data_IF_282775042006
#
_entry.id   IF_282775042006
#
_cell.length_a   1.000
_cell.length_b   1.000
_cell.length_c   1.000
_cell.angle_alpha   90.00
_cell.angle_beta   90.00
_cell.angle_gamma   90.00
#
_symmetry.space_group_name_H-M   'P 1'
#
loop_
_entity.id
_entity.type
_entity.pdbx_description
1 polymer ?
#
# COMPACT_ATOMS: atom_id res chain seq x y z
N UNK A 1 3.09 22.90 -0.85
CA UNK A 1 3.55 21.58 -1.19
C UNK A 1 2.63 21.32 -2.53
N UNK A 2 1.47 21.30 -1.93
CA UNK A 2 0.29 20.78 -3.03
C UNK A 2 0.60 21.49 -4.15
N UNK A 3 0.24 22.94 -3.74
CA UNK A 3 -0.28 24.53 -4.66
C UNK A 3 1.61 24.65 -5.13
N UNK A 4 2.76 23.99 -4.76
CA UNK A 4 4.47 24.56 -5.21
C UNK A 4 4.64 23.11 -6.38
N UNK A 5 3.79 21.86 -6.09
CA UNK A 5 3.35 20.90 -6.87
C UNK A 5 3.66 21.09 -8.49
N UNK A 6 2.25 21.92 -8.51
CA UNK A 6 2.14 22.78 -9.82
C UNK A 6 3.40 23.81 -10.48
N UNK A 7 4.23 23.80 -9.87
CA UNK A 7 4.90 24.79 -10.24
C UNK A 7 6.32 23.97 -10.59
N UNK A 8 7.51 24.94 -10.87
CA UNK A 8 8.63 24.34 -10.91
C UNK A 8 9.53 24.31 -9.76
N UNK A 9 9.00 24.96 -9.14
CA UNK A 9 9.54 24.63 -7.42
C UNK A 9 9.34 23.25 -6.58
N UNK A 10 7.92 22.85 -7.38
CA UNK A 10 7.99 20.97 -6.72
C UNK A 10 9.12 20.39 -7.49
N UNK A 11 9.29 20.99 -8.55
CA UNK A 11 10.53 20.00 -8.94
C UNK A 11 11.67 19.85 -7.82
N UNK A 12 12.22 21.48 -8.00
CA UNK A 12 13.56 21.52 -7.20
C UNK A 12 13.05 20.88 -5.36
N UNK A 13 12.05 21.10 -5.04
CA UNK A 13 11.85 20.43 -4.00
C UNK A 13 11.92 19.01 -3.61
N UNK A 14 11.48 18.21 -4.96
CA UNK A 14 11.29 17.03 -5.07
C UNK A 14 13.13 16.55 -5.04
N UNK A 15 14.02 17.10 -5.79
CA UNK A 15 15.32 16.52 -5.70
C UNK A 15 15.88 17.15 -4.88
N UNK A 16 15.23 18.47 -4.10
CA UNK A 16 16.53 18.36 -2.41
C UNK A 16 15.73 17.54 -1.93
N UNK A 17 14.38 16.85 -1.55
CA UNK A 17 14.10 16.07 -0.96
C UNK A 17 15.04 14.27 -0.90
N UNK A 18 15.18 14.29 -2.04
CA UNK A 18 16.12 13.12 -2.81
C UNK A 18 17.56 13.35 -2.46
N UNK A 19 18.47 14.56 -2.17
CA UNK A 19 19.46 14.60 -2.24
C UNK A 19 19.57 14.88 -0.30
N UNK A 20 18.59 15.18 0.66
CA UNK A 20 18.70 14.72 2.06
C UNK A 20 18.62 13.45 2.34
N UNK A 21 18.00 12.86 2.11
CA UNK A 21 17.96 11.02 1.80
C UNK A 21 19.01 10.68 1.60
N UNK A 22 19.93 11.24 0.59
CA UNK A 22 21.24 10.37 -0.13
C UNK A 22 22.46 11.07 1.14
N UNK A 23 22.30 12.26 1.37
CA UNK A 23 23.42 12.64 2.44
C UNK A 23 23.50 11.96 3.86
N UNK A 24 21.99 12.10 4.02
CA UNK A 24 21.63 11.26 5.68
C UNK A 24 22.17 9.63 5.31
N UNK A 25 22.30 9.12 4.12
CA UNK A 25 22.53 7.86 4.47
C UNK A 25 24.30 7.37 4.39
N UNK A 26 24.80 8.53 4.07
CA UNK A 26 26.40 8.45 4.37
C UNK A 26 26.73 8.93 5.81
N UNK A 27 25.79 9.50 6.47
CA UNK A 27 25.92 9.63 8.24
C UNK A 27 25.37 8.35 9.01
N UNK A 28 24.33 7.88 8.33
CA UNK A 28 23.52 6.61 9.11
C UNK A 28 22.26 6.26 8.65
N UNK A 29 22.34 4.68 8.15
CA UNK A 29 21.27 4.16 7.05
C UNK A 29 20.01 4.62 8.15
N UNK A 30 20.12 4.24 9.23
CA UNK A 30 18.72 4.41 10.35
C UNK A 30 17.93 5.58 10.30
N UNK A 31 18.75 7.04 9.83
CA UNK A 31 18.27 8.23 9.65
C UNK A 31 17.61 8.16 8.19
N UNK A 32 18.22 7.64 7.23
CA UNK A 32 18.16 7.73 6.05
C UNK A 32 16.79 7.02 5.43
N UNK A 33 16.81 5.90 6.19
CA UNK A 33 15.30 5.04 6.38
C UNK A 33 13.92 6.09 6.92
N UNK A 34 14.59 6.57 8.05
CA UNK A 34 13.11 6.94 8.62
C UNK A 34 13.13 8.79 7.72
N UNK A 35 13.58 8.99 7.21
CA UNK A 35 13.72 10.38 6.65
C UNK A 35 13.08 9.83 5.18
N UNK A 36 13.42 9.23 4.69
CA UNK A 36 12.86 8.40 3.20
C UNK A 36 10.99 7.95 3.50
N UNK A 37 10.57 7.40 4.96
CA UNK A 37 9.79 6.80 5.17
C UNK A 37 8.63 8.36 5.53
N UNK A 38 9.27 9.54 5.98
CA UNK A 38 8.71 10.31 6.06
C UNK A 38 8.34 11.32 5.01
N UNK A 39 9.09 11.40 4.55
CA UNK A 39 9.26 12.24 3.25
C UNK A 39 8.03 12.10 2.20
N UNK A 40 8.43 9.79 2.04
CA UNK A 40 7.88 9.50 0.61
C UNK A 40 5.48 9.66 1.85
N UNK A 41 5.47 9.66 2.56
CA UNK A 41 4.32 9.29 3.19
C UNK A 41 3.47 11.01 3.18
N UNK A 42 4.11 11.95 3.75
CA UNK A 42 3.67 13.17 3.81
C UNK A 42 3.59 14.16 2.06
N UNK A 43 4.29 13.03 1.45
CA UNK A 43 4.18 13.54 -0.20
C UNK A 43 2.62 13.44 -0.45
N UNK A 44 2.19 13.91 -1.23
CA UNK A 44 1.23 13.46 -2.36
C UNK A 44 1.71 12.94 -3.11
N UNK A 45 0.86 11.41 -3.63
CA UNK A 45 1.33 11.35 -4.76
C UNK A 45 0.56 11.41 -6.21
N UNK A 46 -0.46 12.08 -6.15
CA UNK A 46 -1.50 12.47 -7.10
C UNK A 46 -1.86 14.01 -6.60
N UNK A 47 -2.52 14.99 -8.17
CA UNK A 47 -2.67 16.50 -7.77
C UNK A 47 -3.99 15.87 -7.35
N UNK A 48 -4.88 17.30 -6.70
CA UNK A 48 -6.39 17.08 -6.06
C UNK A 48 -7.47 17.40 -7.33
N UNK A 49 -6.48 17.77 -8.34
CA UNK A 49 -7.53 18.03 -9.33
C UNK A 49 -7.45 16.99 -10.48
N UNK A 50 -6.96 16.08 -10.58
CA UNK A 50 -6.41 14.84 -11.27
C UNK A 50 -7.86 14.52 -11.60
N UNK A 51 -9.18 13.50 -11.00
CA UNK A 51 -10.10 13.65 -11.72
C UNK A 51 -11.16 14.01 -12.02
N UNK A 52 -10.72 15.96 -11.99
CA UNK A 52 -11.27 16.79 -12.61
C UNK A 52 -10.98 17.18 -13.88
N UNK A 53 -9.49 17.18 -14.00
CA UNK A 53 -8.91 17.24 -15.20
C UNK A 53 -9.19 15.92 -16.12
N UNK A 54 -9.02 15.01 -15.48
CA UNK A 54 -9.76 13.60 -16.01
C UNK A 54 -10.92 13.17 -17.17
N UNK A 55 -11.85 14.04 -15.98
CA UNK A 55 -13.36 14.50 -16.26
C UNK A 55 -12.92 15.34 -17.55
N UNK A 56 -12.99 16.79 -17.48
CA UNK A 56 -12.54 17.90 -18.51
C UNK A 56 -12.20 17.54 -19.68
N UNK A 57 -10.68 16.79 -19.61
CA UNK A 57 -10.82 16.30 -20.71
C UNK A 57 -11.05 14.84 -21.59
N UNK A 58 -12.17 14.70 -21.32
CA UNK A 58 -12.44 12.92 -21.47
C UNK A 58 -11.49 12.59 -21.92
N UNK A 59 -10.60 12.13 -20.56
CA UNK A 59 -9.52 11.05 -20.33
C UNK A 59 -8.34 11.07 -21.24
N UNK A 60 -8.23 12.42 -22.14
CA UNK A 60 -7.12 12.55 -22.97
C UNK A 60 -6.09 13.32 -22.18
N UNK A 61 -5.99 14.05 -21.33
CA UNK A 61 -4.87 14.96 -20.82
C UNK A 61 -5.15 15.62 -19.56
N UNK A 62 -4.37 15.49 -18.50
CA UNK A 62 -3.61 15.67 -17.54
C UNK A 62 -2.50 16.72 -17.35
N UNK A 63 -2.83 17.98 -16.60
CA UNK A 63 -2.02 18.79 -16.21
C UNK A 63 -0.23 17.95 -15.33
N UNK A 64 0.54 18.64 -15.50
CA UNK A 64 1.85 18.32 -14.78
C UNK A 64 1.57 18.43 -13.20
N UNK A 65 2.56 17.35 -12.20
CA UNK A 65 2.36 17.33 -11.33
C UNK A 65 3.25 17.17 -10.78
N UNK A 66 4.01 18.04 -10.15
CA UNK A 66 5.93 17.30 -9.69
C UNK A 66 6.08 17.20 -8.42
N UNK A 67 6.16 16.24 -8.00
CA UNK A 67 5.91 15.27 -6.18
C UNK A 67 7.36 14.35 -6.26
N UNK A 68 7.52 14.15 -4.94
CA UNK A 68 8.94 13.21 -4.93
C UNK A 68 8.22 11.35 -5.54
N UNK A 69 7.21 11.73 -5.50
CA UNK A 69 6.87 10.21 -6.79
C UNK A 69 6.61 10.38 -7.85
N UNK A 70 6.07 11.57 -8.44
CA UNK A 70 5.86 11.74 -9.99
C UNK A 70 7.10 11.98 -10.94
N UNK A 71 7.77 12.98 -9.83
CA UNK A 71 9.35 13.49 -10.57
C UNK A 71 10.13 12.11 -10.99
N UNK A 72 10.65 11.83 -12.37
CA UNK A 72 11.13 11.08 -12.97
C UNK A 72 12.93 11.78 -13.41
N UNK A 73 13.59 10.56 -13.05
CA UNK A 73 15.11 10.48 -13.32
C UNK A 73 15.43 9.40 -14.16
N UNK A 74 15.89 9.45 -15.30
CA UNK A 74 16.45 8.38 -16.16
C UNK A 74 15.21 7.64 -16.51
N UNK A 75 13.79 7.69 -16.56
CA UNK A 75 12.39 6.86 -16.15
C UNK A 75 12.63 6.42 -15.20
N UNK A 76 13.23 6.41 -14.00
CA UNK A 76 12.46 5.72 -12.47
C UNK A 76 12.00 7.57 -11.46
N UNK A 77 10.98 7.21 -11.07
CA UNK A 77 10.91 7.88 -10.07
C UNK A 77 11.55 8.20 -8.44
N UNK A 78 11.76 9.75 -8.24
CA UNK A 78 12.57 9.72 -7.08
C UNK A 78 12.48 8.89 -6.31
N UNK A 79 11.68 8.57 -5.93
CA UNK A 79 11.15 7.67 -4.51
C UNK A 79 11.53 6.37 -4.53
N UNK A 80 11.70 5.89 -5.75
CA UNK A 80 12.56 4.65 -6.14
C UNK A 80 14.08 4.83 -6.26
N UNK A 81 14.26 5.99 -6.74
CA UNK A 81 16.03 6.15 -6.72
C UNK A 81 16.38 6.05 -5.09
N UNK A 82 15.67 6.71 -3.98
CA UNK A 82 16.28 7.01 -3.20
C UNK A 82 15.94 5.47 -2.56
N UNK A 83 15.32 4.82 -2.72
CA UNK A 83 15.23 3.00 -2.34
C UNK A 83 16.58 2.03 -2.58
N UNK A 84 16.80 2.51 -4.17
CA UNK A 84 17.92 2.28 -4.52
C UNK A 84 19.05 2.65 -4.17
N UNK A 85 19.05 3.71 -3.45
CA UNK A 85 20.58 4.50 -2.76
C UNK A 85 20.72 3.93 -1.65
N UNK A 86 19.99 3.94 -0.91
CA UNK A 86 19.58 3.26 0.63
C UNK A 86 19.60 1.64 0.71
N UNK A 87 19.58 0.77 -0.54
CA UNK A 87 19.95 -0.40 -0.91
C UNK A 87 21.41 -0.20 -1.57
N UNK A 88 22.11 0.41 -2.00
CA UNK A 88 23.57 0.33 -2.20
C UNK A 88 24.52 1.03 -0.91
N UNK A 89 24.00 1.53 -0.14
CA UNK A 89 24.26 1.82 0.69
C UNK A 89 24.57 0.71 2.12
N UNK A 90 23.20 -0.01 1.83
CA UNK A 90 23.19 -0.83 2.92
C UNK A 90 23.88 -2.13 2.21
N UNK A 91 24.19 -2.68 1.10
CA UNK A 91 25.13 -3.43 0.86
C UNK A 91 26.91 -3.26 0.95
N UNK A 92 27.01 -2.19 1.11
CA UNK A 92 27.80 -1.57 1.90
C UNK A 92 28.45 -1.98 2.52
N UNK A 93 27.64 -1.67 3.91
CA UNK A 93 27.41 -1.77 5.03
C UNK A 93 27.91 -3.44 5.33
N UNK A 94 26.73 -4.22 4.59
CA UNK A 94 26.73 -6.04 4.85
C UNK A 94 28.34 -6.16 4.74
N UNK A 95 28.60 -5.74 3.97
CA UNK A 95 30.10 -6.27 3.38
C UNK A 95 31.18 -5.90 4.17
N UNK A 96 30.96 -4.59 4.70
CA UNK A 96 31.94 -4.11 5.37
C UNK A 96 32.07 -5.05 7.17
N UNK A 97 30.50 -4.71 7.51
CA UNK A 97 30.33 -5.69 8.97
C UNK A 97 30.38 -6.84 9.00
N UNK A 98 30.64 -7.82 7.52
CA UNK A 98 30.61 -9.27 7.71
C UNK A 98 29.25 -9.61 8.14
N UNK A 99 28.19 -9.26 8.42
CA UNK A 99 27.25 -9.44 9.05
C UNK A 99 26.30 -10.57 8.87
N UNK A 100 26.45 -11.96 9.96
CA UNK A 100 25.52 -13.02 9.72
C UNK A 100 24.34 -13.13 9.93
N UNK A 101 23.48 -14.10 8.57
CA UNK A 101 21.99 -14.21 8.61
C UNK A 101 22.13 -15.33 9.70
N UNK A 102 21.16 -14.89 11.08
CA UNK A 102 21.74 -16.29 11.80
C UNK A 102 19.70 -16.53 11.88
N UNK A 103 18.90 -15.55 11.50
CA UNK A 103 17.29 -15.47 11.79
C UNK A 103 17.10 -17.31 10.58
N UNK A 104 16.66 -18.41 10.76
CA UNK A 104 16.18 -19.55 9.60
C UNK A 104 15.07 -19.07 9.22
N UNK A 105 13.94 -17.75 9.99
CA UNK A 105 13.00 -17.46 9.56
C UNK A 105 13.15 -16.21 8.53
N UNK A 106 14.39 -15.44 8.92
CA UNK A 106 14.66 -14.60 7.55
C UNK A 106 15.25 -15.09 6.57
N UNK A 107 16.47 -16.31 6.37
CA UNK A 107 16.87 -16.60 5.17
C UNK A 107 15.80 -17.29 4.67
N UNK A 108 14.54 -18.69 5.44
CA UNK A 108 13.75 -18.71 4.47
C UNK A 108 12.64 -17.41 3.97
N UNK A 109 12.20 -16.26 4.23
CA UNK A 109 12.16 -15.43 3.21
C UNK A 109 12.95 -14.70 2.11
N UNK A 110 14.42 -14.74 2.26
CA UNK A 110 15.34 -14.47 1.12
C UNK A 110 14.89 -15.75 -0.02
N UNK A 111 14.92 -16.77 0.39
CA UNK A 111 14.99 -17.91 -0.33
C UNK A 111 13.51 -18.06 -0.68
N UNK A 112 12.30 -17.83 -0.17
CA UNK A 112 11.41 -17.65 -1.35
C UNK A 112 11.18 -16.65 -2.44
N UNK A 113 11.65 -15.45 -1.97
CA UNK A 113 12.01 -14.26 -2.42
C UNK A 113 12.68 -14.28 -3.84
N UNK A 114 14.18 -15.29 -4.00
CA UNK A 114 14.70 -16.11 -4.73
C UNK A 114 13.79 -16.65 -5.71
N UNK A 115 13.42 -17.79 -5.31
CA UNK A 115 12.47 -18.84 -5.84
C UNK A 115 11.21 -18.22 -6.70
N UNK A 116 10.52 -17.03 -5.91
CA UNK A 116 9.76 -16.34 -6.92
C UNK A 116 10.41 -15.84 -8.01
N UNK A 117 11.67 -14.95 -7.90
CA UNK A 117 12.37 -14.39 -9.05
C UNK A 117 12.60 -15.29 -10.03
N UNK A 118 13.35 -16.71 -9.38
CA UNK A 118 13.40 -17.61 -10.70
C UNK A 118 12.48 -18.05 -11.36
N UNK A 119 11.13 -18.51 -10.40
CA UNK A 119 9.73 -18.71 -11.28
C UNK A 119 9.25 -17.92 -12.27
N UNK A 120 9.53 -16.26 -12.22
CA UNK A 120 9.15 -15.37 -12.82
C UNK A 120 10.26 -15.37 -14.23
N UNK A 121 11.20 -15.68 -13.91
CA UNK A 121 12.35 -15.53 -14.83
C UNK A 121 12.06 -16.87 -15.83
N UNK A 122 11.89 -18.02 -15.05
CA UNK A 122 11.35 -19.32 -16.04
C UNK A 122 10.18 -18.70 -17.07
N UNK A 123 8.86 -18.17 -16.41
CA UNK A 123 7.51 -18.05 -17.06
C UNK A 123 7.81 -17.21 -17.90
N UNK A 124 8.67 -15.90 -17.84
CA UNK A 124 9.35 -15.02 -18.89
C UNK A 124 9.93 -15.80 -20.20
N UNK A 125 10.70 -16.80 -19.64
CA UNK A 125 11.70 -17.34 -21.35
C UNK A 125 10.56 -18.37 -21.51
N UNK A 126 9.04 -19.03 -21.12
CA UNK A 126 8.28 -19.67 -21.76
C UNK A 126 7.72 -18.63 -22.69
N UNK A 127 7.20 -17.86 -22.44
CA UNK A 127 6.21 -16.69 -22.91
C UNK A 127 7.60 -16.56 -24.02
N UNK A 128 8.15 -16.23 -23.74
CA UNK A 128 9.18 -15.34 -24.88
C UNK A 128 9.53 -16.62 -26.42
N UNK A 129 9.26 -17.86 -25.79
CA UNK A 129 9.47 -19.12 -26.52
C UNK A 129 8.28 -19.18 -27.59
N UNK A 130 6.70 -19.36 -27.28
CA UNK A 130 5.70 -19.23 -27.89
C UNK A 130 4.85 -17.64 -28.35
N UNK A 131 6.28 -17.10 -28.57
CA UNK A 131 5.84 -15.70 -29.11
C UNK A 131 5.59 -14.50 -28.25
N UNK A 132 5.10 -14.56 -27.36
CA UNK A 132 4.27 -13.59 -26.80
C UNK A 132 6.08 -12.71 -25.70
N UNK A 133 6.67 -11.58 -27.04
CA UNK A 133 7.87 -10.86 -26.14
C UNK A 133 7.61 -9.39 -25.71
N UNK A 134 7.65 -9.71 -23.91
CA UNK A 134 7.51 -8.32 -23.13
C UNK A 134 8.34 -7.24 -23.79
N UNK A 135 8.02 -5.63 -23.92
CA UNK A 135 9.02 -5.05 -23.94
C UNK A 135 9.93 -4.90 -22.60
N UNK A 136 11.40 -4.77 -22.99
CA UNK A 136 11.83 -4.61 -21.68
C UNK A 136 11.80 -3.23 -20.38
N UNK A 137 10.89 -2.40 -21.28
CA UNK A 137 10.54 -1.74 -19.98
C UNK A 137 9.55 -2.19 -19.11
N UNK A 138 8.97 -2.75 -19.54
CA UNK A 138 7.82 -3.67 -18.51
C UNK A 138 8.76 -4.75 -17.56
N UNK A 139 9.25 -4.90 -18.13
CA UNK A 139 10.14 -6.38 -17.21
C UNK A 139 10.98 -5.52 -16.42
N UNK A 140 11.36 -4.56 -16.36
CA UNK A 140 12.29 -3.42 -15.65
C UNK A 140 11.53 -2.90 -14.73
N UNK A 141 10.05 -2.87 -15.14
CA UNK A 141 9.08 -2.06 -14.41
C UNK A 141 8.53 -2.95 -13.17
N UNK A 142 8.95 -4.14 -13.37
CA UNK A 142 8.26 -5.77 -12.80
C UNK A 142 9.48 -6.13 -11.98
N UNK A 143 10.36 -5.97 -12.21
CA UNK A 143 11.69 -5.80 -11.26
C UNK A 143 12.27 -5.50 -10.25
N UNK A 144 11.80 -4.07 -10.32
CA UNK A 144 11.73 -2.99 -9.15
C UNK A 144 10.82 -3.47 -7.76
N UNK A 145 9.87 -4.37 -7.69
CA UNK A 145 9.44 -5.06 -6.67
C UNK A 145 10.52 -5.97 -5.96
N UNK A 146 10.99 -6.76 -6.77
CA UNK A 146 12.19 -7.37 -5.80
C UNK A 146 13.48 -6.79 -5.10
N UNK A 147 13.26 -5.66 -5.63
CA UNK A 147 14.48 -5.05 -5.52
C UNK A 147 14.17 -4.27 -4.32
N UNK A 148 12.67 -3.52 -4.26
CA UNK A 148 12.34 -2.97 -3.10
C UNK A 148 11.83 -3.64 -2.06
N UNK A 149 11.76 -5.00 -2.48
CA UNK A 149 11.44 -5.65 -0.75
C UNK A 149 13.21 -6.46 -0.44
N UNK A 150 14.00 -6.12 -1.51
CA UNK A 150 15.38 -6.78 -1.06
C UNK A 150 15.85 -5.98 0.01
N UNK A 151 15.82 -4.75 -0.46
CA UNK A 151 16.60 -3.37 0.10
C UNK A 151 15.35 -2.98 1.51
N UNK A 152 14.12 -3.36 1.36
CA UNK A 152 13.83 -3.17 2.54
C UNK A 152 14.04 -4.30 3.73
N UNK A 153 14.11 -5.49 3.47
CA UNK A 153 14.63 -6.65 4.34
C UNK A 153 15.97 -6.43 4.47
N UNK A 154 17.02 -5.74 3.72
CA UNK A 154 18.52 -5.65 4.37
C UNK A 154 18.62 -4.61 4.86
N UNK A 155 17.56 -3.29 4.74
CA UNK A 155 18.09 -2.17 5.72
C UNK A 155 17.49 -2.46 7.38
N UNK A 156 16.27 -3.54 7.12
CA UNK A 156 16.25 -3.90 8.39
C UNK A 156 16.99 -5.05 9.45
N UNK A 157 17.77 -6.01 8.91
CA UNK A 157 18.96 -6.53 9.65
C UNK A 157 19.84 -5.82 10.16
N UNK A 158 20.26 -4.83 9.08
CA UNK A 158 21.77 -4.05 9.20
C UNK A 158 21.23 -2.85 10.74
N UNK A 159 19.64 -2.69 10.56
CA UNK A 159 19.23 -1.28 11.93
C UNK A 159 18.69 -2.77 13.17
N UNK A 160 18.66 -3.73 12.93
CA UNK A 160 17.57 -4.46 13.98
C UNK A 160 18.48 -4.08 15.06
N UNK A 161 19.65 -4.65 15.75
CA UNK A 161 20.55 -3.82 16.70
C UNK A 161 20.06 -3.02 17.85
N UNK A 162 19.67 -2.23 16.80
CA UNK A 162 18.64 -0.78 17.75
C UNK A 162 17.47 -1.66 18.32
N UNK A 163 17.34 -1.87 19.69
CA UNK A 163 16.44 -1.69 20.03
C UNK A 163 14.69 -1.37 20.10
N UNK A 164 14.44 0.13 19.61
CA UNK A 164 14.07 1.07 19.84
C UNK A 164 13.61 1.34 18.17
N UNK A 165 14.00 0.62 17.42
CA UNK A 165 13.52 1.11 16.18
C UNK A 165 12.25 0.89 14.88
N UNK A 166 11.72 -0.16 15.98
CA UNK A 166 10.37 -0.58 15.37
C UNK A 166 9.81 1.05 16.19
N UNK A 167 9.82 1.07 17.22
CA UNK A 167 9.07 2.38 18.01
C UNK A 167 9.23 3.83 17.27
N UNK A 168 9.97 4.14 16.71
CA UNK A 168 11.16 4.97 16.10
C UNK A 168 10.15 5.23 14.74
N UNK A 169 9.96 4.32 14.04
CA UNK A 169 9.22 4.14 12.74
C UNK A 169 7.86 4.10 12.81
N UNK A 170 7.35 3.72 14.43
CA UNK A 170 6.33 3.57 14.60
C UNK A 170 5.66 4.77 14.61
N UNK A 171 6.54 5.81 15.41
CA UNK A 171 6.46 7.43 16.31
C UNK A 171 6.42 7.87 14.53
N UNK A 172 6.95 7.90 13.76
CA UNK A 172 7.18 8.35 12.05
C UNK A 172 5.86 8.32 11.51
N UNK A 173 5.33 6.88 11.56
CA UNK A 173 3.75 6.89 10.98
C UNK A 173 2.94 7.69 11.41
N UNK A 174 3.04 7.97 13.04
CA UNK A 174 2.36 8.30 14.02
C UNK A 174 2.21 9.76 13.25
N UNK A 175 3.21 10.88 13.26
CA UNK A 175 3.86 11.95 12.98
C UNK A 175 3.25 12.37 11.70
N UNK A 176 3.16 11.20 10.65
CA UNK A 176 3.18 11.72 9.20
C UNK A 176 1.55 11.56 9.10
N UNK A 177 0.39 10.75 10.09
CA UNK A 177 -0.83 10.46 10.03
C UNK A 177 -1.17 12.28 10.42
N UNK A 178 -0.40 12.77 11.49
CA UNK A 178 -0.73 14.02 12.11
C UNK A 178 -1.01 14.79 11.19
N UNK A 179 0.38 15.18 10.40
CA UNK A 179 0.36 16.17 9.33
C UNK A 179 -0.53 15.74 8.42
N UNK A 180 -1.13 14.92 7.89
CA UNK A 180 -2.27 14.70 6.54
C UNK A 180 -3.57 14.78 6.80
N UNK A 181 -3.72 14.79 8.33
CA UNK A 181 -4.83 14.72 9.22
C UNK A 181 -5.14 16.16 8.96
N UNK A 182 -3.98 17.05 9.35
CA UNK A 182 -4.07 18.73 9.53
C UNK A 182 -4.16 19.32 8.47
N UNK A 183 -3.34 18.45 7.36
CA UNK A 183 -3.31 18.75 6.07
C UNK A 183 -4.93 19.03 5.40
N UNK A 184 -5.72 17.98 5.50
CA UNK A 184 -6.72 17.85 4.98
C UNK A 184 -8.05 18.50 5.49
N UNK A 185 -7.71 18.63 6.83
CA UNK A 185 -8.53 20.34 7.29
C UNK A 185 -7.96 21.45 6.84
N UNK A 186 -7.00 21.78 6.88
CA UNK A 186 -6.81 23.07 5.96
C UNK A 186 -7.32 23.14 4.26
N UNK A 187 -7.55 21.79 3.82
CA UNK A 187 -8.25 21.63 2.65
C UNK A 187 -9.48 21.80 2.57
N UNK A 188 -10.39 21.10 3.70
CA UNK A 188 -11.75 21.34 3.98
C UNK A 188 -12.04 22.88 4.00
N UNK A 189 -11.31 23.69 4.86
CA UNK A 189 -11.72 25.17 4.86
C UNK A 189 -11.33 25.73 3.88
N UNK A 190 -10.50 25.95 3.13
CA UNK A 190 -10.16 26.37 1.44
C UNK A 190 -11.37 25.67 0.47
N UNK A 191 -11.76 24.87 0.37
CA UNK A 191 -12.41 24.43 -0.20
C UNK A 191 -13.91 25.05 -0.19
N UNK A 192 -14.62 24.80 1.41
CA UNK A 192 -14.97 25.72 1.71
C UNK A 192 -15.11 27.14 1.51
N UNK A 193 -14.10 27.86 1.80
CA UNK A 193 -13.73 29.20 0.88
C UNK A 193 -14.44 29.80 -0.35
N UNK A 194 -13.76 29.04 -0.88
CA UNK A 194 -13.45 28.83 -2.61
C UNK A 194 -15.37 28.41 -3.01
N UNK A 195 -15.78 27.93 -2.12
CA UNK A 195 -17.00 27.60 -2.79
C UNK A 195 -17.05 26.23 -3.76
N UNK A 196 -15.43 25.59 -3.77
CA UNK A 196 -15.82 24.08 -5.05
C UNK A 196 -15.40 23.23 -3.83
N UNK A 197 -16.55 22.42 -3.69
CA UNK A 197 -16.18 21.02 -2.76
C UNK A 197 -15.52 20.17 -3.60
N UNK A 198 -13.89 19.68 -2.61
CA UNK A 198 -13.11 18.52 -3.75
C UNK A 198 -12.82 17.48 -2.65
N UNK A 199 -13.09 16.43 -2.92
CA UNK A 199 -13.00 15.77 -1.75
C UNK A 199 -11.99 14.99 -2.01
N UNK A 200 -10.90 15.12 -3.06
CA UNK A 200 -9.24 15.12 -3.07
C UNK A 200 -8.58 15.40 -2.06
N UNK A 201 -8.21 14.97 -0.57
CA UNK A 201 -7.54 15.27 0.01
C UNK A 201 -6.37 14.93 0.71
N UNK A 202 -5.83 14.36 -0.96
CA UNK A 202 -4.74 13.38 -1.07
C UNK A 202 -3.71 12.33 0.09
N UNK A 203 -4.61 11.57 0.54
CA UNK A 203 -4.76 10.83 1.87
C UNK A 203 -3.92 9.62 1.82
N UNK A 204 -3.82 9.14 2.92
CA UNK A 204 -2.61 8.25 3.03
C UNK A 204 -3.91 6.83 3.76
N UNK A 205 -4.41 6.52 3.30
CA UNK A 205 -5.56 5.37 3.94
C UNK A 205 -4.84 3.94 4.28
N UNK A 206 -3.56 3.65 3.20
CA UNK A 206 -3.19 2.14 3.81
C UNK A 206 -2.47 2.47 5.08
N UNK A 207 -2.32 3.52 5.82
CA UNK A 207 -1.35 3.36 7.20
C UNK A 207 -2.81 4.34 8.24
N UNK A 208 -3.23 5.05 7.72
CA UNK A 208 -4.37 5.84 8.31
C UNK A 208 -5.27 4.96 9.21
N UNK A 209 -6.06 3.91 8.00
CA UNK A 209 -7.05 3.24 9.00
C UNK A 209 -6.35 2.11 9.59
N UNK A 210 -5.47 1.65 9.70
CA UNK A 210 -4.82 0.66 11.23
C UNK A 210 -4.36 1.70 12.43
N UNK A 211 -3.71 2.69 11.78
CA UNK A 211 -3.34 3.53 13.05
C UNK A 211 -4.79 3.99 14.23
N UNK A 212 -5.78 4.84 13.03
CA UNK A 212 -7.23 4.65 13.30
C UNK A 212 -7.59 3.75 14.69
N UNK A 213 -7.68 2.43 13.87
CA UNK A 213 -8.04 1.30 14.72
C UNK A 213 -6.95 0.98 16.00
N UNK A 214 -5.87 1.40 16.16
CA UNK A 214 -4.85 1.17 17.16
C UNK A 214 -5.49 2.09 17.68
N UNK A 215 -5.35 3.30 17.60
CA UNK A 215 -6.01 4.64 18.96
C UNK A 215 -7.31 4.64 19.61
N UNK A 216 -8.09 4.02 18.68
CA UNK A 216 -9.71 3.66 19.18
C UNK A 216 -9.40 2.74 20.56
N UNK A 217 -8.73 1.94 20.04
CA UNK A 217 -8.63 0.56 21.17
C UNK A 217 -7.54 0.54 22.51
N UNK A 218 -6.65 1.29 21.87
CA UNK A 218 -5.55 1.16 22.95
C UNK A 218 -4.79 2.95 23.60
N UNK A 219 -5.85 3.61 23.15
CA UNK A 219 -5.36 4.57 24.37
C UNK A 219 -6.47 4.93 25.56
N UNK A 220 -6.13 5.16 26.86
CA UNK A 220 -7.04 4.82 27.77
C UNK A 220 -7.55 6.62 27.74
N UNK A 221 -7.12 7.77 27.89
CA UNK A 221 -7.50 8.62 28.10
C UNK A 221 -8.75 8.52 26.95
N UNK A 222 -10.23 9.39 27.31
CA UNK A 222 -11.64 8.97 26.25
C UNK A 222 -11.14 10.47 25.08
N UNK A 223 -10.29 11.63 25.68
CA UNK A 223 -10.33 12.86 24.70
C UNK A 223 -9.07 12.64 23.72
N UNK A 224 -7.87 12.20 24.33
CA UNK A 224 -6.83 11.66 23.51
C UNK A 224 -7.43 10.55 22.42
N UNK A 225 -8.00 9.53 22.97
CA UNK A 225 -8.66 8.43 21.92
C UNK A 225 -9.50 9.14 21.06
N UNK A 226 -10.08 9.98 21.05
CA UNK A 226 -11.49 11.12 19.95
C UNK A 226 -10.43 11.46 18.97
N UNK A 227 -9.53 12.32 19.68
CA UNK A 227 -8.56 13.71 18.92
C UNK A 227 -8.17 12.57 17.70
N UNK A 228 -7.18 11.53 18.35
CA UNK A 228 -6.28 10.41 17.70
C UNK A 228 -6.55 10.31 16.62
N UNK A 229 -8.25 9.37 17.09
CA UNK A 229 -8.91 8.45 15.98
C UNK A 229 -9.61 9.59 15.16
N UNK A 230 -9.90 10.51 15.71
CA UNK A 230 -10.41 11.76 14.44
C UNK A 230 -9.49 12.37 13.24
N UNK A 231 -8.40 12.69 13.87
CA UNK A 231 -7.25 12.90 12.99
C UNK A 231 -6.84 12.10 11.74
N UNK A 232 -6.99 10.39 12.29
CA UNK A 232 -6.43 9.68 11.58
C UNK A 232 -7.58 9.08 10.50
N UNK A 233 -8.79 9.31 10.83
CA UNK A 233 -9.86 9.27 9.49
C UNK A 233 -9.87 10.18 8.82
N UNK A 234 -9.67 11.47 9.38
CA UNK A 234 -8.96 12.71 7.94
C UNK A 234 -8.36 12.45 7.24
N UNK A 235 -7.19 11.61 7.63
CA UNK A 235 -5.86 11.37 6.71
C UNK A 235 -6.23 9.69 6.18
N UNK A 236 -7.33 9.26 6.33
CA UNK A 236 -7.83 8.26 5.68
C UNK A 236 -8.62 8.21 5.15
N UNK A 237 -9.40 9.56 4.71
CA UNK A 237 -10.89 9.61 4.02
C UNK A 237 -10.57 9.49 2.14
N UNK A 238 -11.17 8.41 2.05
CA UNK A 238 -10.72 7.84 0.74
C UNK A 238 -12.17 7.23 0.21
N UNK A 239 -12.91 7.60 -1.34
CA UNK A 239 -13.66 6.82 -1.74
C UNK A 239 -13.17 5.60 -2.53
N UNK A 240 -12.13 5.21 -2.41
CA UNK A 240 -11.76 3.73 -3.18
C UNK A 240 -12.78 2.65 -2.50
N UNK A 241 -13.31 2.18 -3.18
CA UNK A 241 -14.17 0.79 -2.91
C UNK A 241 -13.10 -0.06 -2.55
N UNK A 242 -11.88 -0.37 -2.59
CA UNK A 242 -11.17 -1.48 -2.13
C UNK A 242 -10.94 -0.79 -0.61
N UNK A 243 -10.47 0.95 -0.40
CA UNK A 243 -10.68 0.84 0.83
C UNK A 243 -11.57 0.38 2.19
N UNK A 244 -12.99 0.50 1.23
CA UNK A 244 -13.59 0.26 2.09
C UNK A 244 -13.54 -1.45 2.62
N UNK A 245 -13.47 -2.16 1.80
CA UNK A 245 -13.25 -3.60 1.69
C UNK A 245 -12.32 -3.80 2.55
N UNK A 246 -11.20 -3.26 2.79
CA UNK A 246 -10.02 -3.08 3.95
C UNK A 246 -10.67 -2.60 4.88
N UNK A 247 -11.33 -1.54 5.00
CA UNK A 247 -11.88 -1.47 6.69
C UNK A 247 -12.42 -2.61 7.15
N UNK A 248 -13.61 -3.49 6.33
CA UNK A 248 -14.22 -4.62 6.64
C UNK A 248 -13.46 -5.61 7.15
N UNK A 249 -12.47 -6.07 6.33
CA UNK A 249 -11.35 -7.28 6.22
C UNK A 249 -10.55 -6.75 8.35
N UNK A 250 -10.82 -5.55 8.02
CA UNK A 250 -10.28 -4.84 9.80
C UNK A 250 -11.09 -5.19 10.98
N UNK A 251 -12.21 -4.92 10.65
CA UNK A 251 -13.30 -5.27 11.28
C UNK A 251 -13.32 -6.66 11.85
N UNK A 252 -13.47 -7.53 10.84
CA UNK A 252 -13.38 -8.90 11.04
C UNK A 252 -12.05 -9.18 11.71
N UNK A 253 -10.83 -8.78 11.24
CA UNK A 253 -9.75 -9.21 11.92
C UNK A 253 -9.83 -9.03 13.63
N UNK A 254 -10.09 -7.74 13.62
CA UNK A 254 -10.20 -7.08 15.56
C UNK A 254 -11.59 -8.19 16.13
N UNK A 255 -12.54 -8.63 15.26
CA UNK A 255 -13.45 -9.65 15.89
C UNK A 255 -12.45 -10.93 16.27
N UNK A 256 -11.44 -11.25 14.89
CA UNK A 256 -10.78 -12.48 15.70
C UNK A 256 -10.11 -12.12 16.84
N UNK A 257 -9.69 -10.92 17.17
CA UNK A 257 -8.48 -10.61 18.39
C UNK A 257 -9.10 -10.80 19.23
N UNK A 258 -10.31 -9.91 19.61
CA UNK A 258 -11.23 -9.95 20.65
C UNK A 258 -11.73 -11.86 20.75
N UNK A 259 -11.71 -12.84 20.08
CA UNK A 259 -12.27 -13.76 20.44
C UNK A 259 -10.70 -14.63 20.70
N UNK A 260 -9.58 -14.90 19.75
CA UNK A 260 -8.43 -15.22 20.10
C UNK A 260 -7.56 -14.71 21.50
N UNK A 261 -7.71 -13.12 21.59
CA UNK A 261 -6.52 -12.78 22.74
C UNK A 261 -7.22 -12.71 24.25
N UNK A 262 -8.49 -12.84 24.12
CA UNK A 262 -9.88 -13.19 24.67
C UNK A 262 -9.49 -12.08 26.27
N UNK A 263 -8.88 -10.77 26.02
CA UNK A 263 -8.79 -9.73 26.90
C UNK A 263 -9.80 -8.91 27.24
N UNK A 264 -10.50 -8.80 28.00
CA UNK A 264 -11.92 -7.92 28.81
C UNK A 264 -11.56 -6.50 28.50
N UNK A 265 -10.26 -5.78 28.25
CA UNK A 265 -10.09 -4.45 28.02
C UNK A 265 -10.27 -4.48 26.72
N UNK A 266 -9.41 -5.39 26.09
CA UNK A 266 -9.19 -5.69 24.56
C UNK A 266 -11.15 -5.12 24.34
N UNK A 267 -12.09 -6.14 24.35
CA UNK A 267 -13.21 -6.54 24.03
C UNK A 267 -14.00 -5.41 24.29
N UNK A 268 -13.77 -4.51 25.37
CA UNK A 268 -14.75 -3.17 25.95
C UNK A 268 -13.89 -1.87 24.97
N UNK A 269 -12.91 -1.79 24.39
CA UNK A 269 -12.01 -0.91 23.71
C UNK A 269 -12.45 -1.08 22.29
N UNK A 270 -12.39 -2.44 21.94
CA UNK A 270 -12.92 -2.90 20.06
C UNK A 270 -14.17 -2.32 19.98
N UNK A 271 -15.56 -2.83 21.11
CA UNK A 271 -17.07 -2.47 20.70
C UNK A 271 -16.72 -0.67 20.96
N UNK A 272 -16.16 -0.01 21.84
CA UNK A 272 -16.11 1.14 21.55
C UNK A 272 -15.46 1.88 20.51
N UNK A 273 -14.41 1.04 19.59
CA UNK A 273 -13.70 1.78 18.51
C UNK A 273 -15.09 1.51 17.28
N UNK A 274 -15.77 0.09 17.27
CA UNK A 274 -16.78 -0.23 16.44
C UNK A 274 -18.24 0.83 16.74
N UNK A 275 -18.18 1.44 17.67
CA UNK A 275 -19.44 2.60 17.63
C UNK A 275 -18.80 3.38 17.18
N UNK A 276 -17.27 3.89 17.68
CA UNK A 276 -17.06 5.02 17.29
C UNK A 276 -17.39 5.50 15.60
N UNK A 277 -16.53 4.46 15.00
CA UNK A 277 -16.77 4.22 13.24
C UNK A 277 -18.08 4.02 13.10
N UNK A 278 -18.82 3.71 13.50
CA UNK A 278 -20.09 3.42 13.12
C UNK A 278 -20.60 5.21 12.82
N UNK A 279 -20.27 5.65 14.28
CA UNK A 279 -21.27 7.17 14.41
C UNK A 279 -20.81 8.14 13.63
N UNK A 280 -19.14 8.15 13.26
CA UNK A 280 -18.65 9.09 12.48
C UNK A 280 -18.92 8.58 11.17
N UNK A 281 -18.64 7.55 10.72
CA UNK A 281 -19.37 7.58 9.14
C UNK A 281 -20.57 7.75 8.95
N UNK A 282 -21.79 7.56 10.15
CA UNK A 282 -23.25 8.46 10.05
C UNK A 282 -23.26 9.76 9.38
N UNK A 283 -22.35 9.95 10.70
CA UNK A 283 -22.36 12.09 10.64
C UNK A 283 -21.11 11.92 9.58
N UNK A 284 -20.29 11.47 8.95
CA UNK A 284 -19.57 11.90 7.46
C UNK A 284 -20.65 11.68 6.00
N UNK A 285 -21.41 10.93 6.11
CA UNK A 285 -22.60 10.75 5.32
C UNK A 285 -23.36 11.78 5.43
N UNK A 286 -23.67 11.74 6.63
CA UNK A 286 -24.84 13.02 6.84
C UNK A 286 -24.73 14.51 6.06
N UNK A 287 -23.59 14.56 6.79
CA UNK A 287 -22.61 15.81 6.38
C UNK A 287 -22.38 15.61 4.40
N UNK A 288 -22.05 14.91 4.00
CA UNK A 288 -22.22 14.75 2.77
C UNK A 288 -23.19 15.02 1.46
N UNK A 289 -24.11 14.33 2.36
CA UNK A 289 -25.76 14.52 1.64
C UNK A 289 -26.11 16.13 1.86
N UNK A 290 -25.78 17.03 3.03
CA UNK A 290 -26.19 18.18 2.99
C UNK A 290 -25.30 18.64 2.17
N UNK A 291 -23.97 18.87 2.26
CA UNK A 291 -22.79 19.81 1.81
C UNK A 291 -22.36 19.59 0.53
N UNK A 292 -22.55 18.60 -0.34
CA UNK A 292 -22.01 17.87 -1.64
C UNK A 292 -23.09 16.71 -2.32
N UNK A 293 -24.37 17.36 -2.63
CA UNK A 293 -25.48 16.07 -3.09
C UNK A 293 -24.93 15.47 -4.21
N UNK A 294 -24.08 15.88 -4.83
CA UNK A 294 -23.27 15.50 -6.18
C UNK A 294 -22.41 14.15 -5.50
N UNK A 295 -21.69 14.63 -4.56
CA UNK A 295 -20.35 13.32 -4.18
C UNK A 295 -21.36 12.41 -3.30
N UNK A 296 -22.60 12.80 -2.39
CA UNK A 296 -23.25 11.66 -1.64
C UNK A 296 -24.32 11.02 -2.93
N UNK A 297 -24.39 11.26 -3.86
CA UNK A 297 -25.32 10.48 -5.31
C UNK A 297 -23.75 9.47 -5.54
N UNK A 298 -22.44 9.98 -5.87
CA UNK A 298 -21.57 9.25 -6.09
C UNK A 298 -21.29 8.17 -5.08
N UNK A 299 -21.59 8.81 -3.76
CA UNK A 299 -21.07 7.54 -2.84
C UNK A 299 -22.01 6.23 -3.12
N UNK A 300 -23.62 7.12 -3.37
CA UNK A 300 -24.59 5.75 -3.50
C UNK A 300 -24.41 4.52 -4.42
N UNK A 301 -23.95 5.56 -6.06
CA UNK A 301 -23.07 4.73 -6.86
C UNK A 301 -22.48 3.57 -6.69
N UNK A 302 -21.76 3.90 -5.70
CA UNK A 302 -20.59 3.05 -5.01
C UNK A 302 -20.85 1.69 -4.54
N UNK A 303 -21.86 2.29 -3.71
CA UNK A 303 -22.64 1.17 -3.00
C UNK A 303 -23.86 0.26 -3.38
N UNK A 304 -24.24 0.67 -4.70
CA UNK A 304 -25.03 0.33 -5.64
C UNK A 304 -24.46 -0.84 -6.50
N UNK A 305 -23.28 -1.11 -6.21
CA UNK A 305 -22.32 -2.06 -6.71
C UNK A 305 -22.56 -2.97 -5.38
N UNK A 306 -22.51 -3.09 -4.50
CA UNK A 306 -22.88 -4.01 -3.75
C UNK A 306 -24.67 -4.84 -3.51
N UNK A 307 -25.56 -4.06 -4.09
CA UNK A 307 -26.40 -4.33 -4.40
C UNK A 307 -26.58 -5.17 -5.42
N UNK A 308 -25.90 -4.62 -6.47
CA UNK A 308 -25.82 -5.55 -8.16
C UNK A 308 -25.37 -6.76 -8.20
N UNK A 309 -24.06 -6.76 -7.19
CA UNK A 309 -23.11 -8.36 -6.30
C UNK A 309 -24.22 -9.01 -5.95
N UNK A 310 -25.40 -8.90 -5.60
CA UNK A 310 -26.17 -9.51 -4.86
C UNK A 310 -27.37 -10.09 -5.55
N UNK A 311 -27.85 -9.36 -6.52
CA UNK A 311 -28.92 -9.27 -7.46
C UNK A 311 -28.78 -10.04 -8.60
N UNK A 312 -27.41 -10.20 -9.35
CA UNK A 312 -27.22 -10.74 -10.63
C UNK A 312 -27.09 -9.52 -11.52
N UNK A 313 -27.37 -9.03 -11.42
CA UNK A 313 -27.16 -7.75 -12.73
C UNK A 313 -26.34 -7.44 -13.14
N UNK A 314 -26.09 -7.44 -14.58
CA UNK A 314 -25.01 -7.55 -15.49
C UNK A 314 -24.35 -6.15 -15.32
N UNK A 315 -25.43 -5.16 -15.56
CA UNK A 315 -24.77 -3.62 -15.22
C UNK A 315 -24.21 -3.40 -14.03
N UNK A 316 -23.04 -4.05 -13.95
CA UNK A 316 -22.19 -3.56 -12.85
C UNK A 316 -21.45 -1.94 -13.72
N UNK A 317 -21.13 -1.28 -12.54
CA UNK A 317 -19.86 0.04 -12.95
C UNK A 317 -19.11 -0.67 -13.75
N UNK A 318 -18.37 -0.49 -14.74
CA UNK A 318 -17.22 -0.47 -16.12
C UNK A 318 -15.83 -0.33 -15.33
N UNK A 319 -15.92 0.17 -14.39
CA UNK A 319 -14.38 -0.09 -13.75
C UNK A 319 -14.28 -1.73 -12.97
N UNK A 320 -15.47 -2.42 -12.18
CA UNK A 320 -15.29 -4.17 -11.83
C UNK A 320 -15.42 -4.67 -13.16
N UNK A 321 -16.51 -4.48 -14.25
CA UNK A 321 -16.07 -5.19 -15.67
C UNK A 321 -15.31 -5.08 -16.42
N UNK A 322 -14.27 -4.21 -16.19
CA UNK A 322 -12.82 -4.31 -16.75
C UNK A 322 -11.92 -5.24 -15.80
N UNK A 323 -12.06 -5.26 -14.73
CA UNK A 323 -11.52 -5.70 -13.41
C UNK A 323 -11.47 -7.36 -13.56
N UNK A 324 -12.81 -7.81 -13.51
CA UNK A 324 -13.35 -9.16 -14.14
C UNK A 324 -13.42 -9.76 -15.70
N UNK A 325 -13.06 -8.76 -16.59
CA UNK A 325 -12.39 -9.04 -18.49
C UNK A 325 -11.03 -9.27 -18.04
N UNK A 326 -9.95 -8.50 -17.33
CA UNK A 326 -8.68 -8.70 -17.45
C UNK A 326 -8.86 -10.01 -16.73
N UNK A 327 -9.27 -10.64 -15.84
CA UNK A 327 -8.92 -11.91 -15.53
C UNK A 327 -9.84 -13.17 -16.03
N UNK A 328 -10.66 -12.99 -17.44
CA UNK A 328 -11.27 -13.56 -18.17
C UNK A 328 -9.68 -13.63 -19.40
N UNK A 329 -9.80 -12.26 -19.36
CA UNK A 329 -8.82 -12.49 -20.89
C UNK A 329 -7.20 -13.18 -20.29
N UNK A 330 -6.66 -12.90 -18.98
CA UNK A 330 -5.30 -13.65 -18.06
C UNK A 330 -6.10 -15.17 -18.14
N UNK A 331 -6.83 -15.64 -17.36
CA UNK A 331 -6.94 -16.99 -17.46
C UNK A 331 -7.58 -17.89 -18.77
N UNK A 332 -8.01 -17.10 -19.41
CA UNK A 332 -8.52 -17.65 -21.04
C UNK A 332 -7.68 -17.57 -21.90
N UNK A 333 -6.54 -17.14 -21.61
CA UNK A 333 -5.08 -17.35 -22.58
C UNK A 333 -4.61 -18.94 -22.17
N UNK A 334 -4.93 -19.40 -20.78
CA UNK A 334 -4.56 -20.47 -20.23
C UNK A 334 -5.51 -21.53 -20.88
N UNK A 335 -6.48 -21.53 -21.71
CA UNK A 335 -7.68 -22.33 -22.19
C UNK A 335 -5.99 -22.87 -23.18
N UNK A 336 -5.76 -22.06 -24.03
CA UNK A 336 -4.72 -23.37 -24.87
C UNK A 336 -3.42 -23.67 -24.43
N UNK A 337 -2.64 -23.31 -23.32
CA UNK A 337 -1.65 -23.68 -22.74
C UNK A 337 -2.20 -23.37 -21.37
N UNK A 338 -1.88 -24.28 -20.43
CA UNK A 338 -1.72 -24.65 -19.08
C UNK A 338 -0.77 -23.98 -18.29
N UNK A 339 0.36 -23.75 -18.67
CA UNK A 339 1.86 -23.14 -17.74
C UNK A 339 1.79 -22.07 -17.24
N UNK A 340 0.63 -20.95 -17.98
CA UNK A 340 0.10 -19.64 -17.06
C UNK A 340 -0.60 -19.77 -15.87
N UNK A 341 -1.23 -20.51 -15.41
CA UNK A 341 -1.93 -20.86 -14.29
C UNK A 341 -1.22 -20.92 -13.09
N UNK A 342 0.21 -22.00 -13.47
CA UNK A 342 0.56 -22.09 -12.15
C UNK A 342 2.13 -20.77 -12.27
N UNK A 343 2.49 -20.68 -13.14
CA UNK A 343 3.63 -19.60 -13.34
C UNK A 343 3.46 -18.13 -13.75
N UNK A 344 2.38 -18.33 -14.17
CA UNK A 344 2.04 -17.04 -15.22
C UNK A 344 3.08 -16.84 -16.16
N UNK A 345 2.88 -15.29 -16.97
CA UNK A 345 3.55 -15.26 -18.16
C UNK A 345 5.21 -14.63 -17.56
N UNK A 346 5.51 -14.33 -16.53
CA UNK A 346 6.34 -13.69 -16.08
C UNK A 346 6.55 -11.60 -15.84
N UNK A 347 8.10 -11.89 -16.20
CA UNK A 347 8.53 -10.41 -16.51
C UNK A 347 8.11 -9.62 -17.41
N UNK A 348 7.38 -8.32 -17.42
CA UNK A 348 6.87 -8.14 -18.79
C UNK A 348 5.41 -8.54 -19.25
N UNK A 349 5.30 -9.67 -18.56
CA UNK A 349 3.52 -10.56 -19.43
C UNK A 349 2.62 -9.62 -19.31
N UNK A 350 1.91 -9.71 -20.12
CA UNK A 350 0.38 -9.06 -20.62
C UNK A 350 -0.35 -10.13 -21.28
N UNK A 351 -1.52 -9.13 -20.77
CA UNK A 351 -2.74 -10.02 -21.60
C UNK A 351 -3.17 -8.53 -22.53
N UNK A 352 -4.12 -8.85 -23.41
CA UNK A 352 -4.75 -8.04 -24.70
C UNK A 352 -6.58 -8.63 -24.48
N UNK A 353 -7.20 -7.72 -24.95
CA UNK A 353 -8.71 -8.00 -24.52
C UNK A 353 -9.53 -8.80 -26.13
N UNK A 354 -8.74 -9.81 -26.64
CA UNK A 354 -9.01 -10.25 -27.43
C UNK A 354 -10.05 -11.48 -27.16
N UNK A 355 -10.30 -11.87 -25.99
CA UNK A 355 -10.98 -12.97 -26.02
C UNK A 355 -12.69 -12.26 -25.19
N UNK A 356 -12.56 -10.86 -24.80
CA UNK A 356 -13.96 -10.26 -24.44
C UNK A 356 -13.90 -8.96 -24.92
N UNK A 357 -13.25 -8.63 -25.83
CA UNK A 357 -13.38 -6.88 -26.20
C UNK A 357 -13.02 -6.24 -25.22
N UNK A 358 -13.49 -5.04 -25.54
CA UNK A 358 -13.34 -3.68 -24.87
C UNK A 358 -14.75 -3.84 -23.99
N UNK A 359 -14.82 -3.96 -22.59
CA UNK A 359 -15.79 -3.46 -21.87
C UNK A 359 -16.60 -1.90 -22.03
N UNK A 360 -15.81 -1.21 -22.14
CA UNK A 360 -16.02 0.06 -21.90
C UNK A 360 -15.07 0.72 -22.91
N UNK A 361 -15.10 2.10 -23.46
CA UNK A 361 -13.63 2.92 -23.97
C UNK A 361 -12.76 3.56 -23.09
N UNK A 362 -11.98 2.48 -23.07
CA UNK A 362 -10.54 2.93 -22.07
C UNK A 362 -9.82 3.96 -22.67
N UNK A 363 -9.42 4.64 -21.58
CA UNK A 363 -8.63 6.16 -21.76
C UNK A 363 -7.41 5.89 -20.94
N UNK A 364 -6.19 7.08 -20.62
CA UNK A 364 -5.13 7.10 -20.13
C UNK A 364 -5.54 6.98 -18.66
N UNK A 365 -6.59 6.98 -18.10
CA UNK A 365 -6.45 7.07 -16.70
C UNK A 365 -6.47 5.44 -16.27
N UNK A 366 -6.99 4.45 -17.28
CA UNK A 366 -7.23 3.38 -17.24
C UNK A 366 -6.32 2.09 -17.72
N UNK A 367 -5.40 3.18 -18.43
CA UNK A 367 -3.94 2.68 -18.98
C UNK A 367 -3.16 3.60 -19.49
N UNK A 368 -1.99 2.70 -19.79
CA UNK A 368 -0.85 3.91 -20.09
C UNK A 368 -1.22 4.25 -21.80
N UNK A 369 -1.04 5.10 -22.52
CA UNK A 369 -0.60 5.26 -23.77
C UNK A 369 -0.45 4.50 -24.56
N UNK A 370 1.54 3.75 -24.19
CA UNK A 370 1.40 2.78 -24.98
C UNK A 370 1.05 1.50 -24.50
N UNK A 371 0.21 1.05 -23.68
CA UNK A 371 -0.50 0.02 -23.67
C UNK A 371 -1.63 -0.09 -24.45
N UNK A 372 -2.33 0.63 -24.33
CA UNK A 372 -2.96 1.38 -25.41
C UNK A 372 -3.43 1.47 -26.78
N UNK A 373 -2.11 1.93 -26.78
CA UNK A 373 -1.71 1.86 -28.52
C UNK A 373 -1.13 0.17 -29.57
N UNK A 374 -0.79 -0.45 -28.48
CA UNK A 374 -0.06 -1.81 -28.29
C UNK A 374 -1.24 -2.95 -28.05
N UNK A 375 -2.56 -2.31 -27.56
CA UNK A 375 -2.97 -3.76 -27.25
C UNK A 375 -2.70 -4.46 -26.33
N UNK A 376 -1.57 -4.39 -25.46
CA UNK A 376 -0.81 -4.75 -24.47
C UNK A 376 -1.31 -4.30 -23.06
N UNK A 377 -1.84 -4.93 -22.49
CA UNK A 377 -2.13 -4.63 -21.46
C UNK A 377 -0.99 -5.45 -20.03
N UNK A 378 -0.09 -4.66 -19.39
CA UNK A 378 1.07 -5.23 -18.11
C UNK A 378 0.32 -5.04 -16.98
N UNK A 379 -0.55 -3.62 -16.47
CA UNK A 379 -0.58 -3.76 -15.30
C UNK A 379 -2.21 -3.78 -15.24
N UNK A 380 -2.81 -4.50 -14.88
CA UNK A 380 -4.19 -5.13 -14.42
C UNK A 380 -4.23 -4.12 -12.79
N UNK A 381 -5.60 -3.82 -12.83
CA UNK A 381 -6.51 -3.01 -12.30
C UNK A 381 -6.49 -3.11 -10.52
N UNK A 382 -6.10 -4.95 -10.48
CA UNK A 382 -6.54 -5.64 -9.27
C UNK A 382 -5.02 -6.67 -8.86
N UNK A 383 -4.83 -6.57 -7.92
CA UNK A 383 -3.50 -7.51 -6.97
C UNK A 383 -3.45 -8.94 -7.38
N UNK A 384 -4.79 -9.56 -7.41
CA UNK A 384 -4.83 -10.87 -7.93
C UNK A 384 -4.39 -10.97 -9.21
N UNK A 385 -5.31 -10.12 -9.85
CA UNK A 385 -5.07 -10.21 -11.52
C UNK A 385 -3.45 -10.16 -11.83
N UNK A 386 -2.96 -9.06 -11.22
CA UNK A 386 -1.55 -8.64 -11.23
C UNK A 386 -0.65 -10.27 -11.12
N UNK A 387 -0.18 -10.90 -9.73
CA UNK A 387 -0.08 -11.60 -9.41
C UNK A 387 0.01 -12.61 -9.65
N UNK A 388 -1.58 -13.16 -10.96
CA UNK A 388 -1.42 -14.16 -11.62
C UNK A 388 -1.11 -14.26 -12.58
N UNK A 389 -1.15 -12.90 -13.48
CA UNK A 389 -0.61 -12.79 -14.89
C UNK A 389 1.19 -12.89 -15.02
N UNK A 390 1.78 -12.65 -13.88
CA UNK A 390 3.38 -12.12 -13.72
C UNK A 390 3.68 -13.71 -13.04
N UNK A 391 3.11 -14.11 -12.13
CA UNK A 391 3.53 -15.67 -11.58
C UNK A 391 3.18 -16.59 -11.23
N UNK A 392 1.48 -16.38 -11.94
CA UNK A 392 0.60 -18.21 -11.44
C UNK A 392 -0.06 -17.83 -10.07
N UNK A 393 -0.68 -19.12 -9.79
CA UNK A 393 -0.80 -19.48 -8.55
C UNK A 393 0.14 -19.56 -7.64
N UNK A 394 1.67 -19.79 -8.05
CA UNK A 394 2.73 -20.25 -7.13
C UNK A 394 3.19 -18.53 -6.94
N UNK A 395 3.27 -17.55 -7.09
CA UNK A 395 3.61 -16.14 -7.00
C UNK A 395 2.15 -15.53 -5.63
N UNK A 396 1.13 -15.69 -6.06
CA UNK A 396 -0.05 -15.63 -5.60
C UNK A 396 -0.38 -16.37 -4.12
N UNK A 397 -0.04 -17.60 -3.75
CA UNK A 397 0.34 -17.97 -2.80
C UNK A 397 1.08 -17.46 -2.03
N UNK A 398 2.83 -17.40 -2.57
CA UNK A 398 4.04 -17.17 -1.92
C UNK A 398 3.60 -15.76 -1.38
N UNK A 399 2.71 -14.61 -1.84
CA UNK A 399 2.28 -13.36 -1.72
C UNK A 399 2.06 -13.52 -0.41
N UNK A 400 0.59 -14.13 -0.28
CA UNK A 400 -0.48 -14.59 0.38
C UNK A 400 -0.32 -15.30 1.93
N UNK A 401 0.90 -16.25 1.31
CA UNK A 401 1.78 -16.54 2.61
C UNK A 401 2.97 -15.63 3.67
N UNK A 402 3.57 -14.98 2.97
CA UNK A 402 4.34 -13.49 3.49
C UNK A 402 3.06 -12.63 4.15
N UNK A 403 2.33 -12.00 3.38
CA UNK A 403 0.85 -11.19 4.44
C UNK A 403 0.79 -12.40 5.75
N UNK A 404 0.19 -13.66 5.99
CA UNK A 404 -0.06 -14.25 6.62
C UNK A 404 0.53 -14.61 7.42
N UNK A 405 2.02 -14.86 7.59
CA UNK A 405 3.25 -14.88 8.42
C UNK A 405 3.47 -13.66 8.74
N UNK A 406 3.11 -12.54 8.48
CA UNK A 406 3.22 -11.04 9.09
C UNK A 406 2.21 -11.14 10.56
N UNK A 407 1.08 -11.21 10.00
CA UNK A 407 -0.16 -11.76 10.77
C UNK A 407 0.29 -12.47 11.76
N UNK A 408 0.21 -13.04 11.66
CA UNK A 408 0.61 -15.05 12.43
C UNK A 408 1.90 -14.18 13.37
N UNK A 409 2.82 -13.89 12.94
CA UNK A 409 3.80 -13.12 13.76
C UNK A 409 3.76 -12.59 15.23
N UNK A 410 3.07 -10.84 14.53
CA UNK A 410 2.49 -9.77 15.03
C UNK A 410 1.57 -10.16 16.29
N UNK A 411 0.10 -11.01 15.86
CA UNK A 411 -0.45 -12.24 16.79
C UNK A 411 0.04 -12.46 18.05
N UNK A 412 1.23 -13.46 17.58
CA UNK A 412 1.94 -13.94 18.95
C UNK A 412 2.76 -13.39 20.06
N UNK A 413 3.29 -12.02 18.86
CA UNK A 413 3.94 -11.28 19.81
C UNK A 413 2.99 -9.88 20.89
N UNK A 414 1.31 -9.81 19.97
CA UNK A 414 0.63 -9.58 21.10
C UNK A 414 0.11 -10.05 22.02
N UNK A 415 -0.28 -11.52 22.00
CA UNK A 415 -0.40 -12.51 22.91
C UNK A 415 0.39 -12.30 23.86
N UNK A 416 1.83 -12.60 24.05
CA UNK A 416 2.87 -12.29 24.33
C UNK A 416 3.15 -11.06 25.84
N UNK A 417 3.33 -10.05 25.02
CA UNK A 417 2.61 -8.91 25.61
C UNK A 417 1.74 -8.62 26.58
N UNK A 418 0.36 -9.18 26.34
CA UNK A 418 -0.13 -9.10 27.13
C UNK A 418 -0.50 -10.11 28.22
N UNK A 419 0.74 -10.82 27.92
CA UNK A 419 0.78 -11.36 29.64
C UNK A 419 1.16 -11.14 30.66
N UNK A 420 2.20 -9.95 30.39
CA UNK A 420 3.49 -9.19 31.19
C UNK A 420 3.17 -7.97 31.00
N UNK A 421 1.95 -6.97 30.53
CA UNK A 421 1.85 -6.04 30.13
C UNK A 421 0.26 -5.89 29.51
N UNK A 422 0.05 -4.60 30.00
CA UNK A 422 -1.71 -4.00 29.21
C UNK A 422 -1.58 -3.71 27.71
N UNK A 423 -2.78 -3.80 27.03
CA UNK A 423 -3.53 -3.49 26.07
C UNK A 423 -2.60 -1.72 25.55
N UNK A 424 -2.41 -1.28 26.64
CA UNK A 424 -1.96 0.26 26.34
C UNK A 424 -0.64 0.61 26.29
N UNK A 425 0.17 -0.35 26.24
CA UNK A 425 1.67 -0.70 25.99
C UNK A 425 2.12 -0.42 24.93
N UNK A 426 2.97 0.43 24.45
CA UNK A 426 3.27 0.92 23.33
C UNK A 426 4.06 0.00 22.16
N UNK A 427 4.30 -1.49 22.82
CA UNK A 427 4.65 -2.79 22.23
C UNK A 427 3.75 -3.21 21.82
N UNK A 428 2.55 -3.27 22.44
CA UNK A 428 1.19 -3.93 21.84
C UNK A 428 0.53 -2.91 20.86
N UNK A 429 0.52 -1.79 20.82
CA UNK A 429 0.24 -0.90 19.91
C UNK A 429 0.65 -1.04 18.65
N UNK A 430 2.29 -1.11 18.64
CA UNK A 430 3.00 -1.63 17.44
C UNK A 430 2.80 -2.85 16.67
N UNK A 431 2.97 -4.03 17.74
CA UNK A 431 2.01 -5.29 17.06
C UNK A 431 0.15 -5.13 16.90
N UNK A 432 -0.54 -4.29 17.27
CA UNK A 432 -1.71 -4.36 16.75
C UNK A 432 -1.33 -3.67 15.32
N UNK A 433 -0.43 -2.36 15.22
CA UNK A 433 -0.68 -1.86 13.99
C UNK A 433 -0.12 -2.72 12.44
N UNK A 434 0.90 -3.24 12.87
CA UNK A 434 1.98 -4.46 12.30
C UNK A 434 0.39 -5.41 11.74
N UNK A 435 -0.23 -5.84 12.55
CA UNK A 435 -1.27 -7.08 12.16
C UNK A 435 -2.54 -6.72 11.39
N UNK A 436 -2.70 -5.32 11.81
CA UNK A 436 -3.59 -4.50 10.83
C UNK A 436 -3.08 -3.74 9.31
N UNK A 437 -1.96 -3.41 9.28
CA UNK A 437 -1.35 -2.89 8.33
C UNK A 437 -0.81 -4.11 7.47
N UNK A 438 -1.15 -5.53 7.89
CA UNK A 438 -0.70 -6.74 6.68
C UNK A 438 -2.39 -6.68 6.20
N UNK A 439 -3.23 -6.63 6.24
CA UNK A 439 -4.12 -6.12 5.09
C UNK A 439 -4.31 -5.54 4.08
N UNK A 440 -3.92 -4.34 4.70
CA UNK A 440 -3.61 -3.41 3.48
C UNK A 440 -2.46 -3.66 2.52
N UNK A 441 -1.54 -4.50 3.16
CA UNK A 441 -0.68 -4.82 2.30
C UNK A 441 -0.94 -6.10 1.01
N UNK A 442 -2.15 -5.86 1.19
CA UNK A 442 -2.86 -7.30 -0.55
C UNK A 442 -2.71 -6.18 -1.14
N UNK A 443 -2.60 -4.92 -1.46
CA UNK A 443 -2.84 -4.31 -2.33
C UNK A 443 -1.89 -2.95 -3.02
N UNK A 444 -0.81 -3.21 -1.78
CA UNK A 444 0.12 -2.05 -1.82
C UNK A 444 1.49 -2.28 -2.88
N UNK A 445 1.50 -3.48 -3.65
CA UNK A 445 2.69 -3.40 -5.17
C UNK A 445 2.61 -2.51 -5.82
N UNK A 446 1.59 -1.56 -6.08
CA UNK A 446 1.84 -0.59 -6.59
C UNK A 446 2.88 0.67 -6.12
N UNK A 447 2.89 0.81 -4.36
CA UNK A 447 3.47 2.07 -4.07
C UNK A 447 4.66 1.20 -3.61
N UNK A 448 5.83 2.27 -3.67
CA UNK A 448 7.00 1.55 -3.82
C UNK A 448 7.58 2.36 -1.99
N UNK A 449 7.00 3.04 -0.88
CA UNK A 449 7.04 3.27 -0.45
C UNK A 449 6.74 2.25 0.86
N UNK A 450 5.24 1.91 0.66
CA UNK A 450 4.59 0.83 1.18
C UNK A 450 4.90 -0.82 1.14
N UNK A 451 5.77 -1.20 0.05
CA UNK A 451 6.31 -2.07 -0.59
C UNK A 451 7.94 -2.34 0.19
N UNK A 452 8.58 -1.35 0.24
CA UNK A 452 9.66 -1.16 1.36
C UNK A 452 8.92 -1.59 2.55
N UNK A 453 8.28 -0.53 3.38
CA UNK A 453 7.92 -0.54 4.57
C UNK A 453 7.43 -2.39 4.93
N UNK A 454 6.51 -2.72 4.16
CA UNK A 454 6.09 -3.87 4.17
C UNK A 454 7.32 -5.00 4.82
N UNK A 455 7.80 -5.07 3.90
CA UNK A 455 9.68 -6.12 3.76
C UNK A 455 10.68 -5.67 5.42
N UNK A 456 10.42 -4.12 4.87
CA UNK A 456 11.43 -3.86 6.46
C UNK A 456 10.05 -4.35 7.86
N UNK A 457 8.88 -4.26 7.96
CA UNK A 457 8.43 -4.47 9.04
C UNK A 457 8.35 -6.00 9.14
N UNK A 458 8.12 -6.33 7.84
CA UNK A 458 8.04 -8.01 8.52
C UNK A 458 9.34 -8.09 8.99
N UNK A 459 10.57 -8.49 8.13
CA UNK A 459 12.25 -8.77 8.72
C UNK A 459 12.43 -8.44 10.64
N UNK A 460 12.02 -6.89 10.70
CA UNK A 460 12.12 -6.80 11.74
C UNK A 460 11.74 -7.64 13.20
N UNK A 461 10.29 -8.02 12.81
CA UNK A 461 9.34 -8.95 13.24
C UNK A 461 10.11 -10.06 13.28
N UNK A 462 10.30 -10.45 12.30
CA UNK A 462 11.37 -12.40 12.41
C UNK A 462 12.78 -11.87 13.21
N UNK A 463 13.00 -10.81 12.91
CA UNK A 463 14.97 -10.85 14.21
C UNK A 463 14.26 -10.43 15.73
N UNK A 464 13.50 -9.70 16.10
CA UNK A 464 13.57 -9.54 17.58
C UNK A 464 12.62 -10.56 17.86
N UNK A 465 12.61 -11.42 17.67
CA UNK A 465 12.07 -12.82 18.86
C UNK A 465 13.10 -13.51 19.20
N UNK A 466 14.47 -13.33 18.61
CA UNK A 466 15.49 -13.85 19.43
C UNK A 466 16.39 -13.35 20.93
N UNK A 467 16.31 -11.79 20.49
CA UNK A 467 16.55 -11.02 21.90
C UNK A 467 15.28 -11.43 22.95
N UNK A 468 14.33 -11.75 22.83
CA UNK A 468 13.02 -12.10 23.66
C UNK A 468 13.47 -13.50 24.20
N UNK A 469 13.83 -14.33 24.12
CA UNK A 469 14.33 -15.66 24.31
C UNK A 469 14.61 -15.95 25.51
N UNK A 470 15.85 -15.12 24.97
CA UNK A 470 17.13 -15.13 26.25
C UNK A 470 16.42 -13.92 27.96
N UNK A 471 15.00 -14.04 28.00
CA UNK A 471 14.53 -13.36 29.24
C UNK A 471 13.77 -14.51 29.52
#
# INVERSE_FOLDING_TARGET
>A
MQYLADTAYGLFISYLMLTVIILSSLFSLELSVKLFVLLSLITPQFSRTFVEQVVSSNNQEVEQFFSFHSVQFAGLGLSVIAIIFIGFISICKLLYQKTKLESKDTLSFFKGLYFIFAVLLLATTVSCLIGRTPDIRYIISDFRMFIIWGIGALAAILICNNENIIDKIYNILLFSILVIGLRTLFFFANDFISGRPNLEYATQAYIAYPLMFVFAMTIRSLFKRLLMTGVALLAAISMKREDIAFVFLCVMAIFYLIVFLNDRGLRKNALLALMMLVVITSFAIFALAIYSPQSFDFLLYKFDFFSKLMSGDKQSSGSVLVRLYELQNIVGYSVEHIYPIFIGMGFGGYFDFSLTGYPIILGVSDYSINELATNKFVRPHSFTNFLFLKGGLIFLTYYLSIIIKMMSRSFRLMRRVLKTKSIYSNEFRIYLFCFLYSIFCVNMFWQPVHNFLFSFLLVLLLVRTKTLIRI
#
